data_IF_429355786975
#
_entry.id   IF_429355786975
#
_cell.length_a   1.000
_cell.length_b   1.000
_cell.length_c   1.000
_cell.angle_alpha   90.00
_cell.angle_beta   90.00
_cell.angle_gamma   90.00
#
_symmetry.space_group_name_H-M   'P 1'
#
loop_
_entity.id
_entity.type
_entity.pdbx_description
1 polymer ?
#
# COMPACT_ATOMS: atom_id res chain seq x y z
N UNK A 1 -42.05 16.14 -42.94
CA UNK A 1 -41.03 15.80 -43.80
C UNK A 1 -40.33 14.86 -43.26
N UNK A 2 -40.11 13.51 -43.80
CA UNK A 2 -39.51 12.49 -42.97
C UNK A 2 -38.34 12.38 -41.62
N UNK A 3 -38.47 11.80 -41.02
CA UNK A 3 -37.39 11.43 -39.95
C UNK A 3 -36.30 10.50 -40.86
N UNK A 4 -35.63 11.41 -41.27
CA UNK A 4 -34.09 10.32 -41.52
C UNK A 4 -33.68 9.16 -41.10
N UNK A 5 -33.72 7.80 -41.68
CA UNK A 5 -33.40 7.06 -41.25
C UNK A 5 -31.97 6.78 -40.83
N UNK A 6 -31.56 6.87 -39.65
CA UNK A 6 -29.42 7.10 -40.22
C UNK A 6 -28.98 6.11 -39.74
N UNK A 7 -28.45 5.48 -40.79
CA UNK A 7 -27.80 4.47 -41.08
C UNK A 7 -26.53 4.60 -39.61
N UNK A 8 -27.15 3.52 -38.83
CA UNK A 8 -25.79 3.37 -37.93
C UNK A 8 -24.16 3.12 -38.21
N UNK A 9 -23.07 3.92 -38.22
CA UNK A 9 -21.85 3.17 -38.87
C UNK A 9 -21.64 1.87 -38.39
N UNK A 10 -20.85 1.18 -39.34
CA UNK A 10 -20.27 0.31 -38.65
C UNK A 10 -19.35 0.27 -37.74
N UNK A 11 -19.46 -0.82 -36.42
CA UNK A 11 -18.89 -0.39 -35.55
C UNK A 11 -17.69 -1.44 -35.63
N UNK A 12 -16.51 -1.40 -34.96
CA UNK A 12 -15.19 -1.93 -35.11
C UNK A 12 -15.86 -3.54 -34.41
N UNK A 13 -15.65 -4.25 -35.52
CA UNK A 13 -16.12 -5.97 -35.39
C UNK A 13 -14.69 -6.87 -35.14
N UNK A 14 -13.59 -6.48 -35.25
CA UNK A 14 -12.15 -6.83 -35.07
C UNK A 14 -11.19 -6.45 -33.74
N UNK A 15 -10.54 -7.55 -33.59
CA UNK A 15 -9.53 -7.17 -32.40
C UNK A 15 -9.71 -6.60 -30.99
N UNK A 16 -11.33 -6.50 -31.04
CA UNK A 16 -11.74 -6.38 -29.91
C UNK A 16 -10.97 -6.79 -28.38
N UNK A 17 -10.73 -7.92 -28.08
CA UNK A 17 -10.28 -8.48 -27.01
C UNK A 17 -8.95 -7.80 -27.06
N UNK A 18 -7.69 -8.11 -28.21
CA UNK A 18 -6.47 -7.00 -28.26
C UNK A 18 -6.83 -5.71 -27.53
N UNK A 19 -7.50 -4.81 -28.49
CA UNK A 19 -7.82 -3.27 -27.61
C UNK A 19 -8.43 -3.38 -25.73
N UNK A 20 -9.15 -4.52 -26.07
CA UNK A 20 -9.44 -4.25 -23.96
C UNK A 20 -8.04 -4.63 -23.31
N UNK A 21 -7.49 -6.31 -23.82
CA UNK A 21 -6.55 -6.59 -23.11
C UNK A 21 -5.50 -5.69 -22.86
N UNK A 22 -5.10 -4.83 -23.61
CA UNK A 22 -4.19 -3.58 -23.43
C UNK A 22 -4.49 -2.43 -22.82
N UNK A 23 -5.97 -1.90 -22.69
CA UNK A 23 -6.13 -0.93 -21.64
C UNK A 23 -5.94 -1.79 -20.65
N UNK A 24 -6.34 -3.12 -20.33
CA UNK A 24 -7.00 -3.22 -18.99
C UNK A 24 -5.45 -3.59 -18.38
N UNK A 25 -4.13 -4.05 -18.83
CA UNK A 25 -3.25 -4.00 -18.77
C UNK A 25 -2.45 -2.86 -18.22
N UNK A 26 -2.34 -1.64 -18.89
CA UNK A 26 -1.74 -0.59 -18.37
C UNK A 26 -2.67 0.04 -17.18
N UNK A 27 -4.09 -0.69 -16.80
CA UNK A 27 -4.44 -0.47 -15.66
C UNK A 27 -3.84 -0.98 -14.44
N UNK A 28 -4.30 -2.29 -14.89
CA UNK A 28 -3.08 -3.54 -13.94
C UNK A 28 -1.88 -2.76 -13.30
N UNK A 29 -1.12 -2.56 -14.46
CA UNK A 29 0.71 -2.07 -13.97
C UNK A 29 0.25 -0.81 -12.95
N UNK A 30 -1.10 0.01 -13.36
CA UNK A 30 -1.20 1.27 -12.39
C UNK A 30 -1.84 1.07 -11.13
N UNK A 31 -2.18 0.22 -11.23
CA UNK A 31 -2.97 -0.26 -9.47
C UNK A 31 -2.08 -1.59 -8.69
N UNK A 32 -1.27 -2.09 -9.44
CA UNK A 32 0.13 -2.46 -8.79
C UNK A 32 0.97 -2.17 -8.56
N UNK A 33 1.71 -0.68 -9.02
CA UNK A 33 2.29 0.09 -8.45
C UNK A 33 2.43 0.78 -7.58
N UNK A 34 0.62 1.35 -7.69
CA UNK A 34 0.41 2.40 -6.69
C UNK A 34 0.10 1.45 -4.88
N UNK A 35 -0.47 -0.06 -5.49
CA UNK A 35 -0.72 -0.91 -3.94
C UNK A 35 0.49 -0.65 -3.44
N UNK A 36 1.78 -1.52 -4.07
CA UNK A 36 2.80 -1.28 -3.73
C UNK A 36 3.81 -0.09 -3.02
N UNK A 37 3.46 0.46 -3.67
CA UNK A 37 4.07 2.19 -2.76
C UNK A 37 2.91 2.53 -1.67
N UNK A 38 1.82 2.52 -1.64
CA UNK A 38 1.28 2.54 -1.13
C UNK A 38 1.63 2.17 0.10
N UNK A 39 1.30 0.33 0.08
CA UNK A 39 2.13 -0.35 1.58
C UNK A 39 3.56 0.39 1.87
N UNK A 40 4.49 0.32 1.52
CA UNK A 40 5.80 0.54 1.59
C UNK A 40 5.43 1.63 2.57
N UNK A 41 5.06 2.72 1.99
CA UNK A 41 5.01 3.79 3.36
C UNK A 41 3.86 4.26 4.00
N UNK A 42 2.84 2.92 4.01
CA UNK A 42 2.22 3.60 5.08
C UNK A 42 2.13 2.35 6.40
N UNK A 43 3.09 1.34 5.61
CA UNK A 43 3.13 0.32 6.97
C UNK A 43 4.76 -0.04 6.86
N UNK A 44 5.51 -0.16 6.02
CA UNK A 44 6.39 -0.67 6.61
C UNK A 44 7.87 0.53 6.63
N UNK A 45 7.73 1.94 6.36
CA UNK A 45 8.46 2.95 6.49
C UNK A 45 8.18 3.37 7.88
N UNK A 46 6.26 2.92 8.11
CA UNK A 46 5.94 3.56 9.64
C UNK A 46 6.66 2.89 10.39
N UNK A 47 6.63 1.25 10.29
CA UNK A 47 6.72 0.42 11.23
C UNK A 47 8.38 0.74 11.45
N UNK A 48 9.22 0.73 10.46
CA UNK A 48 10.64 0.99 10.71
C UNK A 48 11.28 2.56 11.69
N UNK A 49 9.98 3.17 11.65
CA UNK A 49 10.71 4.87 11.71
C UNK A 49 9.86 4.36 13.49
N UNK A 50 9.04 3.71 13.42
CA UNK A 50 8.80 3.32 15.25
C UNK A 50 9.49 2.68 15.89
N UNK A 51 10.80 2.25 15.05
CA UNK A 51 11.52 1.68 15.91
C UNK A 51 12.62 2.49 16.27
N UNK A 52 13.11 3.15 15.28
CA UNK A 52 14.19 3.81 15.28
C UNK A 52 13.95 5.04 16.36
N UNK A 53 12.54 5.56 16.17
CA UNK A 53 12.08 6.85 17.08
C UNK A 53 12.49 6.55 18.53
N UNK A 54 12.03 4.90 19.07
CA UNK A 54 12.36 4.14 20.37
C UNK A 54 13.42 4.21 20.46
N UNK A 55 14.73 3.79 19.72
CA UNK A 55 15.71 3.44 20.16
C UNK A 55 16.62 4.72 20.40
N UNK A 56 16.08 5.98 19.40
CA UNK A 56 17.16 7.49 19.63
C UNK A 56 16.98 8.18 20.90
N UNK A 57 15.72 7.77 21.93
CA UNK A 57 15.73 8.16 22.97
C UNK A 57 16.12 7.23 23.92
N UNK A 58 15.68 5.93 23.91
CA UNK A 58 15.90 4.70 24.46
C UNK A 58 16.94 4.85 25.16
N UNK A 59 17.03 5.15 27.00
CA UNK A 59 18.06 4.62 28.15
C UNK A 59 17.52 3.35 28.69
N UNK A 60 18.66 2.40 28.30
CA UNK A 60 18.41 0.94 28.82
C UNK A 60 18.44 1.05 30.61
N UNK A 61 19.10 1.92 31.24
CA UNK A 61 19.29 1.81 32.50
C UNK A 61 17.72 2.15 33.63
N UNK A 62 17.43 3.29 32.58
CA UNK A 62 16.03 3.80 33.07
C UNK A 62 15.28 2.99 33.29
N UNK A 63 15.00 2.33 31.97
CA UNK A 63 14.11 0.93 31.35
C UNK A 63 14.20 -0.13 32.63
N UNK A 64 15.33 -0.07 32.96
CA UNK A 64 15.66 -1.82 33.64
C UNK A 64 15.23 -1.37 34.98
N UNK A 65 15.77 -0.20 36.05
CA UNK A 65 15.51 0.52 36.70
C UNK A 65 13.62 0.49 36.86
N UNK A 66 13.39 0.83 36.01
CA UNK A 66 11.35 0.87 36.40
C UNK A 66 11.02 -0.94 36.39
N UNK A 67 11.67 -1.92 35.68
CA UNK A 67 11.37 -3.21 35.94
C UNK A 67 11.28 -3.84 37.02
N UNK A 68 12.74 -3.46 37.62
CA UNK A 68 13.26 -3.85 38.53
C UNK A 68 12.23 -3.41 40.46
N UNK A 69 11.93 -1.69 40.18
CA UNK A 69 11.16 -1.62 40.88
C UNK A 69 9.63 -2.06 40.69
N UNK A 70 9.38 -2.35 39.71
CA UNK A 70 8.17 -2.94 39.21
C UNK A 70 7.79 -4.62 39.79
N UNK A 71 9.05 -5.15 40.25
CA UNK A 71 9.43 -6.43 40.71
C UNK A 71 9.26 -7.60 39.53
N UNK A 72 9.54 -6.70 38.46
CA UNK A 72 9.53 -8.08 36.89
C UNK A 72 10.75 -8.53 36.98
N UNK A 73 12.03 -8.41 37.77
CA UNK A 73 13.10 -9.24 37.34
C UNK A 73 13.18 -9.65 38.19
N UNK A 74 13.34 -11.36 39.10
CA UNK A 74 13.64 -12.16 39.26
C UNK A 74 15.42 -12.04 39.97
N UNK A 75 16.10 -11.71 38.82
CA UNK A 75 17.82 -11.60 39.35
C UNK A 75 17.83 -9.83 40.07
N UNK A 76 17.10 -9.20 40.16
CA UNK A 76 17.20 -8.06 41.38
C UNK A 76 16.69 -7.74 43.08
N UNK A 77 16.44 -9.41 42.96
CA UNK A 77 15.56 -9.71 44.40
C UNK A 77 16.57 -10.66 45.15
#
# INVERSE_FOLDING_TARGET
MFMAEGKLPKPQLRDLHLSRVRRTLGIAALLCTFTGMSWKILVTDRYERKAEEFYKTYDPMKSLQIMNEAGLMESYN
#
